data_IF_594935576641
#
_entry.id   IF_594935576641
#
_cell.length_a   1.000
_cell.length_b   1.000
_cell.length_c   1.000
_cell.angle_alpha   90.00
_cell.angle_beta   90.00
_cell.angle_gamma   90.00
#
_symmetry.space_group_name_H-M   'P 1'
#
loop_
_entity.id
_entity.type
_entity.pdbx_description
1 polymer ?
#
# COMPACT_ATOMS: atom_id res chain seq x y z
N UNK A 1 -18.64 -4.94 -32.49
CA UNK A 1 -18.79 -4.09 -30.78
C UNK A 1 -17.53 -5.25 -30.28
N UNK A 2 -16.03 -4.46 -29.98
CA UNK A 2 -15.29 -4.79 -29.86
C UNK A 2 -15.17 -4.56 -27.89
N UNK A 3 -15.66 -5.43 -27.27
CA UNK A 3 -15.48 -6.10 -26.26
C UNK A 3 -14.41 -5.68 -25.72
N UNK A 4 -13.67 -4.85 -24.89
CA UNK A 4 -12.67 -5.01 -24.05
C UNK A 4 -12.13 -5.46 -23.11
N UNK A 5 -11.09 -6.75 -23.32
CA UNK A 5 -10.83 -7.62 -22.56
C UNK A 5 -10.61 -6.71 -21.21
N UNK A 6 -10.39 -6.65 -20.10
CA UNK A 6 -10.28 -6.37 -19.05
C UNK A 6 -9.93 -7.31 -18.39
N UNK A 7 -8.25 -7.70 -18.78
CA UNK A 7 -7.49 -8.30 -17.75
C UNK A 7 -7.34 -7.67 -16.57
N UNK A 8 -8.50 -7.57 -15.73
CA UNK A 8 -8.73 -7.11 -14.12
C UNK A 8 -7.29 -7.99 -13.47
N UNK A 9 -6.57 -7.15 -13.41
CA UNK A 9 -5.26 -7.18 -12.25
C UNK A 9 -5.57 -6.83 -11.06
N UNK A 10 -5.71 -7.27 -10.03
CA UNK A 10 -5.97 -6.28 -9.08
C UNK A 10 -5.25 -5.82 -8.75
N UNK A 11 -5.06 -5.12 -8.63
CA UNK A 11 -3.64 -3.33 -8.63
C UNK A 11 -3.93 -3.75 -7.11
N UNK A 12 -3.11 -3.75 -6.22
CA UNK A 12 -2.99 -3.74 -4.53
C UNK A 12 -2.83 -1.84 -4.50
N UNK A 13 -4.46 -1.49 -3.94
CA UNK A 13 -4.40 -0.37 -3.55
C UNK A 13 -4.74 -0.23 -1.85
N UNK A 14 -4.08 0.47 -1.36
CA UNK A 14 -4.33 0.71 0.28
C UNK A 14 -5.08 2.02 0.37
N UNK A 15 -5.96 2.22 1.21
CA UNK A 15 -7.01 3.33 1.28
C UNK A 15 -6.93 3.41 3.02
N UNK A 16 -7.48 4.67 3.54
CA UNK A 16 -7.48 5.00 4.81
C UNK A 16 -9.15 4.05 5.66
N UNK A 17 -8.73 3.46 6.26
CA UNK A 17 -10.23 3.40 7.19
C UNK A 17 -10.19 4.20 8.71
N UNK A 18 -10.93 5.20 8.50
CA UNK A 18 -11.54 6.06 9.43
C UNK A 18 -12.29 5.71 10.49
N UNK A 19 -12.01 4.23 11.10
CA UNK A 19 -12.75 3.72 12.40
C UNK A 19 -11.60 3.73 12.99
N UNK A 20 -10.44 3.11 12.40
CA UNK A 20 -9.10 2.33 13.05
C UNK A 20 -7.72 3.29 12.61
N UNK A 21 -8.10 4.13 12.01
CA UNK A 21 -6.41 5.09 11.38
C UNK A 21 -5.91 3.73 11.02
N UNK A 22 -6.45 2.74 10.67
CA UNK A 22 -5.61 1.55 9.65
C UNK A 22 -5.24 1.95 8.17
N UNK A 23 -4.55 1.17 7.27
CA UNK A 23 -4.47 1.53 6.22
C UNK A 23 -4.91 0.04 5.37
N UNK A 24 -5.88 -0.20 4.57
CA UNK A 24 -6.41 -1.63 4.59
C UNK A 24 -6.57 -1.21 2.68
N UNK A 25 -6.00 -3.32 2.04
CA UNK A 25 -5.94 -3.30 0.77
C UNK A 25 -7.23 -4.34 1.00
N UNK A 26 -7.04 -4.78 -0.38
CA UNK A 26 -8.61 -5.32 -0.74
C UNK A 26 -8.74 -7.06 -0.02
N UNK A 27 -6.82 -7.64 -0.43
CA UNK A 27 -6.64 -8.72 -0.34
C UNK A 27 -4.84 -8.49 0.29
N UNK A 28 -4.45 -10.05 0.90
CA UNK A 28 -3.21 -10.23 1.43
C UNK A 28 -2.09 -9.23 0.42
N UNK A 29 -0.93 -8.89 1.04
CA UNK A 29 0.31 -8.24 0.25
C UNK A 29 1.27 -9.34 1.15
N UNK A 30 2.15 -9.96 -0.05
CA UNK A 30 3.52 -10.19 0.88
C UNK A 30 4.80 -9.91 1.20
N UNK A 31 4.73 -8.68 0.86
CA UNK A 31 5.92 -7.48 1.47
C UNK A 31 5.30 -6.34 1.07
N UNK A 32 4.97 -5.48 2.24
CA UNK A 32 4.85 -3.89 2.37
C UNK A 32 5.68 -2.71 2.76
N UNK A 33 7.03 -2.18 2.16
CA UNK A 33 7.96 -1.83 3.00
C UNK A 33 6.82 0.16 2.72
N UNK A 34 7.07 0.57 3.93
CA UNK A 34 6.90 2.13 3.62
C UNK A 34 8.17 3.16 3.46
N UNK A 35 8.44 3.66 2.70
CA UNK A 35 9.81 4.63 2.42
C UNK A 35 8.72 6.23 3.09
N UNK A 36 9.91 7.03 3.13
CA UNK A 36 10.24 8.70 3.63
C UNK A 36 10.23 8.91 1.85
N UNK A 37 10.06 10.06 1.51
CA UNK A 37 10.13 11.38 0.75
C UNK A 37 11.75 11.05 -0.31
N UNK A 38 12.67 11.13 1.32
CA UNK A 38 13.98 10.68 1.26
C UNK A 38 14.43 9.14 0.54
N UNK A 39 13.61 8.45 0.64
CA UNK A 39 14.37 7.04 0.42
C UNK A 39 14.87 5.88 1.20
N UNK A 40 14.32 6.53 2.61
CA UNK A 40 14.36 5.79 3.95
C UNK A 40 13.54 4.79 4.36
N UNK A 41 13.61 3.40 4.54
CA UNK A 41 12.94 2.31 5.13
C UNK A 41 12.46 3.03 6.32
N UNK A 42 11.09 3.10 6.46
CA UNK A 42 10.90 3.59 8.02
C UNK A 42 10.09 2.02 8.17
N UNK A 43 9.52 1.42 7.92
CA UNK A 43 8.50 0.56 8.36
C UNK A 43 8.07 -0.80 7.02
N UNK A 44 8.10 -2.11 7.46
CA UNK A 44 8.30 -3.02 6.89
C UNK A 44 6.77 -4.29 7.17
N UNK A 45 6.12 -4.47 6.68
CA UNK A 45 5.06 -5.27 6.80
C UNK A 45 4.81 -6.73 5.88
N UNK A 46 4.39 -8.07 6.58
CA UNK A 46 5.01 -9.23 5.39
C UNK A 46 3.28 -9.81 6.03
N UNK A 47 2.69 -10.71 4.68
CA UNK A 47 1.44 -11.18 4.39
C UNK A 47 0.58 -10.43 5.28
N UNK A 48 -0.05 -9.19 5.20
CA UNK A 48 -1.11 -8.55 5.62
C UNK A 48 -2.07 -8.00 4.90
N UNK A 49 -2.85 -7.72 4.93
CA UNK A 49 -4.04 -6.90 3.98
C UNK A 49 -4.49 -5.39 4.80
N UNK A 50 -3.01 -5.17 6.26
CA UNK A 50 -3.90 -3.98 7.02
C UNK A 50 -2.43 -3.57 7.12
N UNK A 51 -2.06 -2.37 7.49
CA UNK A 51 -1.09 -1.58 7.87
C UNK A 51 -1.43 -0.54 8.82
N UNK A 52 -0.24 0.04 9.66
CA UNK A 52 -0.73 1.25 10.33
C UNK A 52 0.86 1.95 10.18
N UNK A 53 0.23 3.29 10.50
CA UNK A 53 1.39 4.50 10.31
C UNK A 53 1.15 5.35 11.80
N UNK A 54 1.03 4.35 13.04
CA UNK A 54 1.39 5.17 13.90
C UNK A 54 2.70 5.18 14.34
N UNK A 55 2.79 6.58 15.19
CA UNK A 55 4.22 6.74 15.79
C UNK A 55 5.05 7.73 14.36
N UNK A 56 4.62 7.37 13.47
CA UNK A 56 4.83 8.40 11.96
C UNK A 56 4.40 9.43 12.18
N UNK A 57 5.45 10.64 11.61
CA UNK A 57 4.71 11.84 11.97
C UNK A 57 4.06 12.14 10.59
N UNK A 58 3.32 13.02 10.52
CA UNK A 58 2.64 13.86 9.49
C UNK A 58 3.22 13.97 8.10
N UNK A 59 2.40 14.07 7.10
CA UNK A 59 3.64 14.01 5.88
C UNK A 59 3.48 12.84 4.95
N UNK A 60 4.28 13.32 3.96
CA UNK A 60 4.30 12.42 2.34
C UNK A 60 5.21 10.50 2.72
N UNK A 61 4.00 9.71 2.71
CA UNK A 61 5.58 8.60 2.32
C UNK A 61 4.95 7.57 1.22
N UNK A 62 5.49 7.03 0.49
CA UNK A 62 5.71 5.88 -0.49
C UNK A 62 5.65 4.44 -0.15
N UNK A 63 5.00 3.66 -0.60
CA UNK A 63 4.44 2.09 -0.26
C UNK A 63 5.39 1.72 -1.45
N UNK A 64 6.23 0.46 -1.25
CA UNK A 64 6.30 -0.65 -2.20
C UNK A 64 6.35 -1.73 -1.91
N UNK A 65 4.93 -2.31 -2.76
CA UNK A 65 4.09 -3.70 -2.43
C UNK A 65 4.96 -4.91 -3.02
N UNK A 66 4.99 -5.97 -2.67
CA UNK A 66 5.25 -7.42 -3.60
C UNK A 66 4.38 -8.16 -3.31
N UNK A 67 3.36 -8.09 -4.69
CA UNK A 67 2.86 -9.30 -4.71
C UNK A 67 2.61 -10.45 -5.79
N UNK A 68 2.58 -12.04 -5.66
CA UNK A 68 3.32 -12.67 -6.31
C UNK A 68 4.73 -11.85 -6.98
N UNK A 69 4.50 -12.08 -8.48
CA UNK A 69 5.46 -11.32 -8.74
C UNK A 69 6.18 -9.98 -9.19
N UNK A 70 4.76 -9.26 -9.16
CA UNK A 70 4.65 -7.94 -9.21
C UNK A 70 5.30 -6.76 -8.22
N UNK A 71 5.29 -6.13 -8.53
CA UNK A 71 5.90 -4.70 -7.65
C UNK A 71 4.94 -3.21 -7.91
N UNK A 72 4.32 -2.83 -7.19
CA UNK A 72 3.53 -1.61 -6.94
C UNK A 72 4.04 -0.78 -5.95
N UNK A 73 4.24 0.57 -6.36
CA UNK A 73 4.33 1.97 -5.87
C UNK A 73 2.94 2.59 -5.35
N UNK A 74 2.95 2.96 -4.15
CA UNK A 74 1.69 3.90 -4.06
C UNK A 74 1.95 5.54 -3.26
N UNK A 75 2.19 6.32 -3.18
CA UNK A 75 2.22 7.45 -2.62
C UNK A 75 1.01 7.56 -1.24
N UNK A 76 1.30 7.91 -0.15
CA UNK A 76 0.49 8.22 1.08
C UNK A 76 0.93 9.23 1.25
N UNK A 77 -0.50 10.42 1.78
CA UNK A 77 -0.44 11.39 2.64
C UNK A 77 -0.83 11.05 4.23
N UNK A 78 -0.31 11.03 5.07
CA UNK A 78 -1.07 11.24 6.44
C UNK A 78 -0.52 12.62 6.67
N UNK A 79 -2.11 12.91 7.61
CA UNK A 79 -2.59 13.65 8.11
C UNK A 79 -2.02 13.89 9.86
#
# INVERSE_FOLDING_TARGET
MQLANLNNFDTPYFYPNPTTGKLLCSFPIDVIEVYTPYGQLVKSFYHTNAITLVGLASGTYYLRLEYKTHRYHQKLIKE
#
